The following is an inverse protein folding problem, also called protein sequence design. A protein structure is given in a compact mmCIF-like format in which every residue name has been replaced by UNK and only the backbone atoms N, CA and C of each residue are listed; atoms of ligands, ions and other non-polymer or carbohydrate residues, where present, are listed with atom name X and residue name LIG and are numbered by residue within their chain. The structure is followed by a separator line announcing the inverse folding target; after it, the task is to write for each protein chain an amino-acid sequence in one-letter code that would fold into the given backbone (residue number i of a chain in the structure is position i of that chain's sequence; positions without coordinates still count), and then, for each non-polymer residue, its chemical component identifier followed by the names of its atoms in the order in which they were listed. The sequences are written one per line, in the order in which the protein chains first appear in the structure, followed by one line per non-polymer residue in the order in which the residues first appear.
data_IF_605952162517
#
_entry.id   IF_605952162517
#
_cell.length_a   1.000
_cell.length_b   1.000
_cell.length_c   1.000
_cell.angle_alpha   90.00
_cell.angle_beta   90.00
_cell.angle_gamma   90.00
#
_symmetry.space_group_name_H-M   'P 1'
#
loop_
_entity.id
_entity.type
_entity.pdbx_description
1 polymer ?
#
# COMPACT_ATOMS: atom_id res chain seq x y z
N UNK A 1 -17.89 -16.96 -0.05
CA UNK A 1 -17.27 -15.89 1.12
C UNK A 1 -17.45 -14.66 0.89
N UNK A 2 -18.00 -13.40 1.80
CA UNK A 2 -18.10 -12.40 0.84
C UNK A 2 -16.93 -11.88 1.90
N UNK A 3 -15.92 -10.99 1.36
CA UNK A 3 -14.87 -10.25 1.91
C UNK A 3 -15.23 -8.48 1.68
N UNK A 4 -14.48 -7.89 2.51
CA UNK A 4 -14.67 -6.58 2.36
C UNK A 4 -12.94 -5.97 1.34
N UNK A 5 -12.75 -5.39 0.77
CA UNK A 5 -11.88 -4.22 0.10
C UNK A 5 -11.34 -2.99 1.01
N UNK A 6 -10.01 -3.02 1.35
CA UNK A 6 -9.84 -1.68 2.05
C UNK A 6 -8.59 -1.09 1.25
N UNK A 7 -8.56 -1.50 0.19
CA UNK A 7 -7.71 -1.16 -0.78
C UNK A 7 -8.14 -0.59 -2.17
N UNK A 8 -8.84 0.74 -2.12
CA UNK A 8 -9.19 1.13 -3.43
C UNK A 8 -8.97 2.33 -3.75
N UNK A 9 -8.25 2.53 -4.56
CA UNK A 9 -7.91 3.82 -5.25
C UNK A 9 -8.88 4.68 -6.33
N UNK A 10 -8.87 6.43 -6.09
CA UNK A 10 -10.08 6.85 -7.49
C UNK A 10 -9.16 7.63 -8.32
N UNK A 11 -9.79 8.44 -8.88
CA UNK A 11 -8.96 9.78 -9.55
C UNK A 11 -8.31 10.54 -9.25
N UNK A 12 -8.29 10.65 -7.97
CA UNK A 12 -7.04 11.45 -7.18
C UNK A 12 -5.61 11.31 -6.96
N UNK A 13 -5.48 9.71 -7.22
CA UNK A 13 -3.94 9.08 -7.81
C UNK A 13 -3.53 9.26 -8.60
N UNK A 14 -3.99 9.31 -9.76
CA UNK A 14 -3.90 9.64 -11.40
C UNK A 14 -3.75 8.52 -11.99
N UNK A 15 -3.78 7.49 -11.15
CA UNK A 15 -3.42 6.11 -11.95
C UNK A 15 -4.99 5.12 -11.64
N UNK A 16 -6.01 5.78 -10.93
CA UNK A 16 -6.84 4.85 -11.53
C UNK A 16 -8.18 5.73 -11.84
N UNK A 17 -9.48 5.94 -11.88
CA UNK A 17 -10.59 6.36 -12.23
C UNK A 17 -11.69 6.22 -11.28
N UNK A 18 -12.61 7.23 -11.57
CA UNK A 18 -14.01 7.41 -10.80
C UNK A 18 -14.00 8.08 -9.67
N UNK A 19 -14.93 8.03 -8.90
CA UNK A 19 -15.16 8.67 -7.73
C UNK A 19 -15.23 8.07 -6.38
N UNK A 20 -15.06 8.13 -5.10
CA UNK A 20 -15.47 7.02 -4.08
C UNK A 20 -16.96 6.42 -4.05
N UNK A 21 -17.77 7.55 -4.35
CA UNK A 21 -19.18 7.14 -4.71
C UNK A 21 -19.31 6.10 -5.83
N UNK A 22 -18.56 5.94 -6.67
CA UNK A 22 -18.28 5.00 -7.48
C UNK A 22 -18.03 3.39 -7.10
N UNK A 23 -16.91 3.63 -6.33
CA UNK A 23 -16.70 2.31 -6.22
C UNK A 23 -17.60 1.83 -4.55
N UNK A 24 -18.23 2.81 -4.14
CA UNK A 24 -19.51 2.65 -2.92
C UNK A 24 -20.32 1.68 -4.02
N UNK A 25 -21.02 2.05 -4.73
CA UNK A 25 -22.08 1.62 -5.55
C UNK A 25 -21.86 0.07 -5.93
N UNK A 26 -19.99 0.52 -6.62
CA UNK A 26 -19.61 -1.20 -7.07
C UNK A 26 -19.65 -1.97 -6.28
N UNK A 27 -18.99 -1.76 -5.18
CA UNK A 27 -18.80 -2.85 -4.12
C UNK A 27 -20.29 -3.51 -3.56
N UNK A 28 -21.25 -2.61 -2.87
CA UNK A 28 -22.56 -2.86 -2.81
C UNK A 28 -23.25 -3.83 -4.46
N UNK A 29 -23.07 -3.32 -5.62
CA UNK A 29 -23.20 -4.44 -6.27
C UNK A 29 -22.84 -6.04 -6.25
N UNK A 30 -21.46 -6.05 -5.94
CA UNK A 30 -20.91 -7.37 -5.73
C UNK A 30 -20.97 -7.62 -4.30
N UNK A 31 -21.86 -7.09 -3.29
CA UNK A 31 -22.13 -8.06 -1.90
C UNK A 31 -20.91 -7.88 -1.20
N UNK A 32 -19.88 -7.04 -1.41
CA UNK A 32 -18.69 -7.09 -0.49
C UNK A 32 -19.46 -6.99 0.92
N UNK A 33 -18.77 -6.89 2.22
CA UNK A 33 -18.89 -6.79 3.37
C UNK A 33 -18.61 -5.76 4.17
N UNK A 34 -17.67 -4.79 3.59
CA UNK A 34 -17.30 -3.43 3.42
C UNK A 34 -16.66 -2.91 2.50
N UNK A 35 -16.23 -1.44 2.53
CA UNK A 35 -15.53 -0.92 1.55
C UNK A 35 -14.46 -0.16 2.27
N UNK A 36 -13.04 -0.18 2.32
CA UNK A 36 -12.36 1.39 2.08
C UNK A 36 -11.99 2.04 1.44
N UNK A 37 -12.35 3.32 1.17
CA UNK A 37 -11.39 4.87 -0.35
C UNK A 37 -9.78 4.52 0.65
N UNK A 38 -8.56 4.22 0.29
CA UNK A 38 -7.08 4.58 0.63
C UNK A 38 -6.88 4.96 -0.61
N UNK A 39 -6.86 6.41 -1.19
CA UNK A 39 -6.03 6.95 -2.01
C UNK A 39 -4.63 7.41 -1.75
N UNK A 40 -3.72 7.45 -2.00
CA UNK A 40 -2.05 7.89 -2.09
C UNK A 40 -2.12 9.05 -1.08
N UNK A 41 -1.75 9.23 -0.19
CA UNK A 41 -1.26 10.73 0.52
C UNK A 41 -0.71 11.09 -0.27
N UNK A 42 -0.42 12.46 0.01
CA UNK A 42 0.45 13.43 -0.79
C UNK A 42 1.77 12.91 -0.85
N UNK A 43 2.49 13.14 -1.99
CA UNK A 43 3.96 12.51 -1.85
C UNK A 43 4.97 13.97 -1.52
N UNK A 44 5.73 13.39 -0.26
CA UNK A 44 6.67 14.17 0.34
C UNK A 44 8.10 13.98 0.23
N UNK A 45 8.94 14.50 -0.39
CA UNK A 45 8.57 16.58 -0.35
C UNK A 45 7.91 17.25 -1.74
N UNK A 46 8.05 15.38 -2.69
CA UNK A 46 7.89 16.03 -4.50
C UNK A 46 7.04 15.03 -4.53
N UNK A 47 5.78 16.11 -5.09
CA UNK A 47 4.60 15.97 -5.32
C UNK A 47 4.45 15.70 -7.16
N UNK A 48 4.22 14.17 -7.28
CA UNK A 48 3.65 13.77 -8.80
C UNK A 48 2.39 13.41 -8.79
N UNK A 49 1.09 13.59 -9.91
CA UNK A 49 0.11 13.86 -9.85
C UNK A 49 -0.21 12.61 -10.63
N UNK A 50 0.64 11.90 -11.07
CA UNK A 50 0.40 10.16 -11.84
C UNK A 50 0.57 9.63 -10.45
N UNK A 51 0.96 9.57 -9.28
CA UNK A 51 1.10 8.40 -8.26
C UNK A 51 0.46 8.97 -6.72
N UNK A 52 0.23 10.61 -7.02
CA UNK A 52 -0.88 10.87 -5.12
C UNK A 52 -1.67 11.86 -5.93
N UNK A 53 -2.51 12.69 -4.86
CA UNK A 53 -3.16 13.54 -4.90
C UNK A 53 -2.40 14.84 -4.66
N UNK A 54 -2.73 15.86 -4.96
CA UNK A 54 -2.02 17.15 -4.24
C UNK A 54 -2.40 16.88 -2.90
N UNK A 55 -2.11 18.09 -2.12
CA UNK A 55 -2.13 18.68 -0.74
C UNK A 55 -3.17 19.28 -0.45
N UNK A 56 -2.98 20.02 -1.56
CA UNK A 56 -4.83 20.88 -1.22
C UNK A 56 -5.94 19.83 -1.46
N UNK A 57 -6.47 18.98 -2.13
CA UNK A 57 -7.00 17.54 -2.50
C UNK A 57 -7.41 16.91 -1.26
N UNK A 58 -6.38 16.51 -0.28
CA UNK A 58 -6.69 15.86 1.03
C UNK A 58 -8.02 16.40 1.60
N UNK A 59 -7.75 17.90 2.10
CA UNK A 59 -9.25 17.91 2.85
C UNK A 59 -10.62 17.50 2.17
N UNK A 60 -10.72 18.13 0.60
CA UNK A 60 -11.61 17.81 -0.02
C UNK A 60 -11.85 16.30 0.00
N UNK A 61 -11.15 15.03 -0.24
CA UNK A 61 -10.96 14.11 -0.30
C UNK A 61 -11.81 13.61 1.07
N UNK A 62 -11.54 13.82 2.12
CA UNK A 62 -12.00 13.74 3.67
C UNK A 62 -13.03 13.92 3.73
N UNK A 63 -13.57 14.77 3.06
CA UNK A 63 -14.81 15.31 3.83
C UNK A 63 -16.16 14.76 2.77
N UNK A 64 -15.32 14.23 1.24
CA UNK A 64 -16.55 12.99 0.51
C UNK A 64 -16.30 12.13 0.87
N UNK A 65 -15.37 11.14 1.62
CA UNK A 65 -15.46 10.15 2.23
C UNK A 65 -16.08 9.93 3.24
N UNK A 66 -16.02 11.02 4.16
CA UNK A 66 -16.93 11.00 5.58
C UNK A 66 -18.22 11.17 5.32
N UNK A 67 -18.35 11.76 3.94
CA UNK A 67 -19.87 11.99 3.67
C UNK A 67 -20.69 10.53 3.64
N UNK A 68 -20.18 9.85 2.61
CA UNK A 68 -20.17 8.76 2.00
C UNK A 68 -20.02 7.71 3.82
N UNK A 69 -19.47 7.68 4.74
CA UNK A 69 -19.25 6.57 5.73
C UNK A 69 -20.60 7.28 6.70
N UNK A 70 -20.75 8.50 6.42
CA UNK A 70 -22.39 8.73 7.20
C UNK A 70 -23.78 8.41 6.71
N UNK A 71 -23.47 7.84 5.01
CA UNK A 71 -24.47 7.74 4.37
C UNK A 71 -24.54 5.84 4.43
N UNK A 72 -23.57 5.85 4.76
CA UNK A 72 -23.36 3.59 4.64
C UNK A 72 -22.55 3.81 6.40
N UNK A 73 -22.75 3.98 7.41
CA UNK A 73 -22.60 3.58 8.36
C UNK A 73 -22.01 2.31 8.85
N UNK A 74 -20.48 2.39 9.07
CA UNK A 74 -19.95 0.47 9.21
C UNK A 74 -19.98 -0.62 8.22
N UNK A 75 -20.22 0.27 7.04
CA UNK A 75 -19.46 -0.09 5.85
C UNK A 75 -18.99 0.93 5.21
N UNK A 76 -19.10 1.39 4.71
CA UNK A 76 -17.56 2.49 4.37
C UNK A 76 -16.80 2.85 5.30
N UNK A 77 -14.72 3.03 5.18
CA UNK A 77 -14.31 3.80 5.80
C UNK A 77 -13.50 4.56 5.13
N UNK A 78 -12.97 5.62 5.80
CA UNK A 78 -12.13 6.66 5.35
C UNK A 78 -10.83 6.03 5.64
N UNK A 79 -9.71 5.51 4.38
CA UNK A 79 -8.38 4.83 5.02
C UNK A 79 -7.12 6.09 4.12
N UNK A 80 -6.08 5.88 3.96
CA UNK A 80 -5.02 6.56 2.91
C UNK A 80 -4.13 5.34 3.42
N UNK A 81 -3.88 5.33 1.67
CA UNK A 81 -2.41 4.80 1.68
C UNK A 81 -1.21 5.83 1.61
N UNK A 82 -0.36 5.12 2.33
CA UNK A 82 1.01 6.03 2.61
C UNK A 82 2.15 5.94 2.48
N UNK A 83 3.44 6.43 1.68
CA UNK A 83 4.76 5.55 1.37
C UNK A 83 5.58 5.65 2.60
N UNK A 84 6.16 4.70 2.83
CA UNK A 84 7.04 4.85 4.06
C UNK A 84 8.26 4.92 3.55
N UNK A 85 9.10 6.16 3.48
CA UNK A 85 10.34 6.65 3.52
C UNK A 85 10.75 7.29 4.98
N UNK A 86 12.23 6.83 5.16
CA UNK A 86 12.84 6.91 6.88
C UNK A 86 12.66 8.51 6.39
N UNK A 87 12.83 9.35 5.77
CA UNK A 87 13.15 10.61 5.57
C UNK A 87 11.70 11.38 5.76
N UNK A 88 10.64 11.13 5.29
CA UNK A 88 9.70 11.91 5.81
C UNK A 88 8.70 11.06 6.82
N UNK A 89 9.38 10.34 7.88
CA UNK A 89 8.51 9.82 8.86
C UNK A 89 7.66 10.77 9.69
N UNK A 90 8.40 11.52 10.27
CA UNK A 90 7.54 12.83 10.69
C UNK A 90 6.40 13.51 10.31
N UNK A 91 6.52 14.10 8.45
CA UNK A 91 5.86 14.58 8.38
C UNK A 91 4.46 13.62 8.03
N UNK A 92 4.70 12.07 7.52
CA UNK A 92 3.34 11.69 7.53
C UNK A 92 2.88 11.24 8.79
N UNK A 93 3.64 11.19 9.80
CA UNK A 93 3.05 11.04 10.97
C UNK A 93 1.94 12.32 11.46
N UNK A 94 2.40 13.27 11.06
CA UNK A 94 1.93 14.18 11.06
C UNK A 94 0.28 14.89 10.65
N UNK A 95 0.61 14.25 9.17
CA UNK A 95 -0.58 14.09 8.62
C UNK A 95 -1.63 12.94 9.19
N UNK A 96 -0.91 11.98 9.42
CA UNK A 96 -2.15 10.66 9.98
C UNK A 96 -2.65 11.17 11.38
N UNK A 97 -1.74 12.07 12.22
CA UNK A 97 -1.97 11.91 13.19
C UNK A 97 -3.44 13.39 13.50
N UNK A 98 -3.43 14.17 12.10
CA UNK A 98 -4.00 15.42 12.47
C UNK A 98 -5.54 15.36 11.38
N UNK A 99 -5.55 13.98 11.05
CA UNK A 99 -6.96 13.80 9.88
C UNK A 99 -7.81 12.35 10.58
N UNK A 100 -8.82 12.26 10.52
CA UNK A 100 -9.96 11.46 11.14
C UNK A 100 -9.64 10.16 10.12
N UNK A 101 -8.63 9.32 9.53
CA UNK A 101 -8.32 8.44 9.38
C UNK A 101 -9.15 7.09 9.99
N UNK A 102 -10.04 6.12 9.59
CA UNK A 102 -9.81 4.68 10.27
C UNK A 102 -8.83 4.02 10.14
N UNK A 103 -8.40 3.92 9.06
CA UNK A 103 -6.93 3.36 9.16
C UNK A 103 -5.88 3.82 8.07
N UNK A 104 -4.85 3.61 7.98
CA UNK A 104 -3.69 3.85 7.62
C UNK A 104 -3.08 2.56 6.57
N UNK A 105 -2.60 2.59 5.26
CA UNK A 105 -2.00 1.45 4.57
C UNK A 105 -0.98 2.04 4.65
N UNK A 106 0.45 1.29 5.02
CA UNK A 106 1.74 1.63 5.19
C UNK A 106 2.78 0.80 3.80
N UNK A 107 2.86 1.27 3.00
CA UNK A 107 3.52 0.93 1.31
C UNK A 107 4.62 0.87 1.09
N UNK A 108 5.32 0.51 0.44
CA UNK A 108 7.01 0.78 -0.06
C UNK A 108 6.90 1.24 -1.44
N UNK A 109 7.11 2.23 -2.59
CA UNK A 109 7.04 2.54 -3.38
C UNK A 109 8.34 2.68 -4.27
N UNK A 110 9.23 3.50 -3.28
CA UNK A 110 10.38 3.47 -3.17
C UNK A 110 11.71 3.12 -2.98
N UNK A 111 13.00 3.20 -3.72
CA UNK A 111 14.15 2.15 -2.87
C UNK A 111 14.52 3.64 -3.30
N UNK A 112 15.58 4.47 -2.09
CA UNK A 112 15.44 5.93 -1.96
C UNK A 112 14.75 6.60 -3.04
N UNK A 113 15.50 7.19 -4.03
CA UNK A 113 14.88 7.93 -5.17
C UNK A 113 14.31 7.05 -6.18
N UNK A 114 14.17 5.83 -6.33
CA UNK A 114 13.96 5.23 -7.31
C UNK A 114 12.45 4.70 -7.16
N UNK A 115 11.41 5.49 -8.15
CA UNK A 115 10.23 4.31 -7.59
C UNK A 115 10.07 2.75 -8.88
N UNK A 116 10.56 1.83 -7.86
CA UNK A 116 10.62 0.54 -8.93
C UNK A 116 9.53 -0.11 -9.55
N UNK A 117 8.06 0.39 -8.91
CA UNK A 117 6.73 0.04 -9.73
C UNK A 117 6.34 0.58 -10.31
N UNK A 118 7.04 1.92 -10.62
CA UNK A 118 7.08 2.47 -11.75
C UNK A 118 6.94 2.17 -12.95
N UNK A 119 6.23 2.20 -14.06
CA UNK A 119 6.68 1.75 -15.51
C UNK A 119 7.84 2.56 -16.50
N UNK A 120 7.59 3.35 -15.71
CA UNK A 120 8.24 4.84 -16.25
C UNK A 120 9.53 4.69 -15.89
N UNK A 121 10.17 3.97 -15.03
CA UNK A 121 12.15 4.07 -14.22
C UNK A 121 12.14 2.16 -14.50
N UNK A 122 11.13 1.48 -15.28
CA UNK A 122 11.32 -0.04 -14.91
C UNK A 122 12.56 -0.54 -15.24
N UNK A 123 13.28 0.42 -16.18
CA UNK A 123 14.70 0.27 -16.72
C UNK A 123 15.96 0.18 -15.86
N UNK A 124 15.88 0.91 -14.84
CA UNK A 124 16.84 0.85 -14.05
C UNK A 124 16.64 -0.80 -13.36
N UNK A 125 16.01 -1.54 -12.83
CA UNK A 125 15.88 -2.71 -12.95
C UNK A 125 17.38 -3.33 -13.46
N UNK A 126 17.29 -3.44 -14.42
CA UNK A 126 18.74 -3.93 -15.89
C UNK A 126 19.99 -3.36 -14.77
N UNK A 127 20.10 -2.31 -14.35
CA UNK A 127 21.18 -1.46 -13.82
C UNK A 127 21.53 -1.95 -12.49
N UNK A 128 20.58 -2.31 -11.73
CA UNK A 128 21.00 -3.59 -10.46
C UNK A 128 21.39 -4.52 -9.77
N UNK A 129 21.93 -5.24 -9.21
CA UNK A 129 21.64 -6.15 -8.50
C UNK A 129 20.30 -6.60 -7.75
N UNK A 130 19.59 -7.45 -8.13
CA UNK A 130 18.05 -7.58 -8.00
C UNK A 130 18.13 -8.71 -6.58
N UNK A 131 19.05 -9.09 -6.20
CA UNK A 131 19.59 -9.81 -5.04
C UNK A 131 18.96 -8.37 -3.79
N UNK A 132 20.11 -7.51 -3.80
CA UNK A 132 20.12 -6.27 -3.35
C UNK A 132 19.03 -5.61 -3.51
N UNK A 133 18.26 -5.25 -4.66
CA UNK A 133 17.10 -4.70 -4.34
C UNK A 133 15.56 -5.22 -3.80
N UNK A 134 15.63 -6.27 -3.33
CA UNK A 134 15.00 -7.33 -2.86
C UNK A 134 15.17 -7.36 -0.98
N UNK A 135 16.63 -7.42 -1.01
CA UNK A 135 16.90 -7.09 0.71
C UNK A 135 16.56 -5.89 0.64
N UNK A 136 17.14 -4.74 0.13
CA UNK A 136 16.88 -3.40 0.38
C UNK A 136 15.33 -3.12 0.71
N UNK A 137 14.39 -3.78 -0.44
CA UNK A 137 12.98 -3.93 0.01
C UNK A 137 12.52 -4.45 1.14
N UNK A 138 12.89 -5.64 1.55
CA UNK A 138 12.59 -6.48 2.73
C UNK A 138 12.56 -5.39 4.00
N UNK A 139 13.96 -4.76 3.72
CA UNK A 139 14.37 -3.29 4.71
C UNK A 139 13.20 -2.51 5.34
N UNK A 140 12.95 -2.29 4.16
CA UNK A 140 12.10 -0.70 4.26
C UNK A 140 10.63 -1.16 4.56
N UNK A 141 10.19 -2.09 4.03
CA UNK A 141 8.89 -2.85 5.07
C UNK A 141 8.91 -3.74 5.68
N UNK A 142 10.07 -4.08 6.85
CA UNK A 142 10.17 -4.32 8.27
C UNK A 142 10.29 -2.55 8.72
N UNK A 143 11.11 -1.65 8.03
CA UNK A 143 11.10 -0.36 9.11
C UNK A 143 9.88 0.19 9.14
N UNK A 144 8.91 0.20 7.62
CA UNK A 144 7.66 0.83 7.68
C UNK A 144 6.54 -0.15 8.67
N UNK A 145 7.16 -1.42 9.30
CA UNK A 145 6.35 -2.51 10.31
C UNK A 145 6.74 -1.72 11.83
N UNK A 146 7.66 -1.61 11.79
CA UNK A 146 8.38 -1.34 13.35
C UNK A 146 7.90 0.46 13.36
N UNK A 147 7.55 0.54 12.76
CA UNK A 147 7.13 2.34 12.87
C UNK A 147 6.20 2.79 13.44
N UNK A 148 5.62 1.75 13.58
CA UNK A 148 4.01 1.97 14.49
C UNK A 148 3.12 2.98 13.23
N UNK A 149 3.35 3.36 12.77
CA UNK A 149 2.54 4.40 11.70
C UNK A 149 0.95 3.77 10.96
N UNK A 150 0.99 2.40 10.93
CA UNK A 150 0.14 1.75 9.93
C UNK A 150 -0.28 0.85 10.35
N UNK A 151 -1.19 1.09 9.98
CA UNK A 151 -2.45 -0.49 10.96
C UNK A 151 -2.67 -1.29 9.90
N UNK A 152 -2.22 -1.42 8.62
CA UNK A 152 -2.22 -2.42 7.31
C UNK A 152 -1.03 -1.98 6.88
N UNK A 153 0.04 -3.51 6.37
CA UNK A 153 0.88 -2.91 5.22
C UNK A 153 0.44 -3.62 3.98
N UNK A 154 0.45 -2.57 3.07
CA UNK A 154 0.02 -3.09 1.61
C UNK A 154 1.25 -3.97 1.00
N UNK A 155 0.81 -4.43 -0.23
CA UNK A 155 1.53 -5.29 -1.33
C UNK A 155 3.04 -5.90 -0.99
N UNK A 156 3.24 -6.51 0.67
CA UNK A 156 4.62 -6.78 1.11
C UNK A 156 5.89 -7.49 -0.05
N UNK A 157 5.41 -7.99 -0.92
CA UNK A 157 6.33 -7.92 -2.32
C UNK A 157 6.18 -7.68 -3.59
N UNK A 158 5.83 -6.56 -3.61
CA UNK A 158 5.57 -5.11 -4.65
C UNK A 158 7.07 -5.50 -5.59
N UNK A 159 7.92 -5.35 -5.27
CA UNK A 159 8.97 -5.45 -5.75
C UNK A 159 8.97 -6.42 -6.91
N UNK A 160 8.56 -7.41 -6.82
CA UNK A 160 8.29 -8.58 -7.89
C UNK A 160 7.15 -8.29 -9.17
N UNK A 161 6.95 -6.95 -9.12
CA UNK A 161 5.43 -6.25 -9.98
C UNK A 161 6.05 -6.49 -11.75
N UNK A 162 6.85 -6.30 -11.97
CA UNK A 162 7.51 -6.42 -13.66
C UNK A 162 8.10 -8.07 -13.45
N UNK A 163 7.86 -8.80 -12.87
CA UNK A 163 8.35 -10.26 -13.16
C UNK A 163 9.84 -10.40 -12.41
N UNK A 164 10.57 -9.24 -11.84
CA UNK A 164 11.91 -9.36 -11.23
C UNK A 164 12.06 -10.22 -9.99
N UNK A 165 12.79 -11.07 -10.10
CA UNK A 165 13.21 -12.16 -9.00
C UNK A 165 14.78 -12.25 -8.41
N UNK A 166 14.27 -11.89 -7.07
CA UNK A 166 15.77 -12.58 -6.64
C UNK A 166 16.82 -14.07 -7.04
N UNK A 167 17.92 -13.97 -7.39
CA UNK A 167 18.61 -15.16 -7.62
C UNK A 167 18.84 -16.37 -6.89
N UNK A 168 18.92 -15.52 -5.82
CA UNK A 168 19.04 -16.78 -4.34
C UNK A 168 18.03 -16.99 -3.69
N UNK A 169 17.73 -17.89 -3.02
CA UNK A 169 17.17 -17.95 -1.78
C UNK A 169 17.23 -17.01 -0.60
N UNK A 170 16.36 -16.12 -0.47
CA UNK A 170 16.56 -14.91 0.74
C UNK A 170 16.18 -15.02 1.75
N UNK A 171 16.84 -16.39 2.59
CA UNK A 171 15.94 -17.22 3.53
C UNK A 171 15.73 -16.22 4.69
N UNK A 172 17.18 -15.84 5.07
CA UNK A 172 17.00 -14.87 6.30
C UNK A 172 16.52 -13.59 6.69
N UNK A 173 16.34 -13.09 5.08
CA UNK A 173 16.24 -11.32 5.18
C UNK A 173 14.57 -11.81 5.50
N UNK A 174 13.59 -12.63 4.62
CA UNK A 174 12.15 -12.87 4.73
C UNK A 174 12.00 -13.40 5.99
N UNK A 175 12.97 -14.36 6.63
CA UNK A 175 12.94 -14.68 8.05
C UNK A 175 12.77 -13.53 9.27
N UNK A 176 13.90 -12.37 9.24
CA UNK A 176 13.66 -11.17 9.99
C UNK A 176 12.42 -10.29 9.51
N UNK A 177 11.88 -10.17 8.44
CA UNK A 177 10.75 -9.30 8.12
C UNK A 177 9.83 -10.11 8.39
N UNK A 178 9.18 -11.32 8.98
CA UNK A 178 8.29 -11.84 9.24
C UNK A 178 8.29 -11.76 10.92
N UNK A 179 9.26 -12.07 11.33
CA UNK A 179 9.63 -11.42 12.87
C UNK A 179 9.20 -10.34 13.18
N UNK A 180 9.90 -8.98 12.15
CA UNK A 180 9.07 -7.88 12.93
C UNK A 180 7.78 -7.71 12.24
N UNK A 181 7.21 -8.14 11.41
CA UNK A 181 5.19 -7.77 11.23
C UNK A 181 5.38 -8.11 12.40
N UNK A 182 5.24 -9.61 12.73
CA UNK A 182 4.86 -10.66 13.50
C UNK A 182 5.15 -9.74 15.34
N UNK A 183 6.07 -9.12 15.47
CA UNK A 183 6.33 -8.05 16.46
C UNK A 183 5.64 -6.83 16.66
N UNK A 184 5.78 -6.29 15.47
CA UNK A 184 5.02 -5.11 14.95
C UNK A 184 3.60 -5.71 15.46
N UNK A 185 2.52 -6.85 15.12
CA UNK A 185 1.12 -6.92 15.10
C UNK A 185 0.08 -6.15 13.57
N UNK A 186 1.03 -5.65 13.08
CA UNK A 186 0.38 -4.91 12.00
C UNK A 186 -0.61 -5.76 11.19
N UNK A 187 -1.44 -5.50 10.42
CA UNK A 187 -1.89 -6.49 10.05
C UNK A 187 -1.43 -6.68 8.09
N UNK A 188 -1.60 -7.56 7.50
CA UNK A 188 -1.19 -7.65 6.21
C UNK A 188 -2.08 -7.58 4.93
N UNK A 189 -2.13 -7.52 4.16
CA UNK A 189 -3.34 -7.60 3.31
C UNK A 189 -2.72 -8.93 2.04
N UNK A 190 -4.04 -8.93 1.82
CA UNK A 190 -3.90 -9.99 0.40
C UNK A 190 -4.22 -8.93 -0.61
N UNK A 191 -2.99 -8.88 -1.80
CA UNK A 191 -3.59 -7.75 -2.74
C UNK A 191 -4.01 -8.42 -4.08
N UNK A 192 -5.03 -8.42 -4.41
CA UNK A 192 -4.89 -9.00 -5.88
C UNK A 192 -4.57 -8.54 -7.35
N UNK A 193 -4.16 -7.11 -6.81
CA UNK A 193 -3.77 -6.28 -8.40
C UNK A 193 -2.58 -7.16 -9.00
N UNK A 194 -1.48 -7.92 -8.88
CA UNK A 194 -0.20 -8.43 -9.03
C UNK A 194 -1.08 -9.35 -10.27
N UNK A 195 -2.44 -10.10 -9.87
CA UNK A 195 -2.74 -10.78 -10.89
C UNK A 195 -2.78 -10.21 -12.33
N UNK A 196 -2.74 -8.89 -12.25
CA UNK A 196 -3.20 -8.15 -13.59
C UNK A 196 -1.88 -7.45 -13.98
N UNK A 197 -0.85 -7.78 -13.59
CA UNK A 197 0.44 -7.38 -13.64
C UNK A 197 1.56 -8.52 -14.43
N UNK A 198 2.38 -8.15 -14.90
CA UNK A 198 3.74 -9.39 -15.42
C UNK A 198 3.76 -9.87 -14.37
N UNK A 199 4.21 -10.03 -13.21
CA UNK A 199 4.15 -10.71 -12.00
C UNK A 199 3.23 -11.74 -12.17
N UNK A 200 1.93 -11.98 -12.73
CA UNK A 200 0.51 -12.70 -12.99
C UNK A 200 0.53 -13.63 -11.00
N UNK A 201 0.71 -13.06 -10.21
CA UNK A 201 0.71 -13.45 -8.61
C UNK A 201 -0.08 -12.27 -7.88
N UNK A 202 -0.76 -12.88 -6.54
CA UNK A 202 -0.86 -11.72 -5.44
C UNK A 202 -0.03 -11.52 -4.61
N UNK A 203 -0.23 -9.83 -4.06
CA UNK A 203 0.42 -9.87 -3.17
C UNK A 203 0.10 -9.93 -1.79
N UNK A 204 0.90 -10.42 -0.76
CA UNK A 204 2.29 -11.47 -1.35
C UNK A 204 1.92 -12.73 -1.92
N UNK A 205 3.12 -13.47 -2.13
CA UNK A 205 3.10 -14.83 -2.42
C UNK A 205 2.45 -15.64 -1.39
N UNK A 206 1.90 -16.99 -1.86
CA UNK A 206 1.85 -17.97 -0.80
C UNK A 206 2.64 -18.38 -0.29
N UNK A 207 4.26 -18.54 -0.23
CA UNK A 207 4.96 -19.00 0.66
C UNK A 207 4.91 -17.77 1.84
N UNK A 208 5.00 -16.32 1.63
CA UNK A 208 5.13 -14.99 2.77
C UNK A 208 3.74 -15.58 3.80
N UNK A 209 3.04 -15.53 2.88
CA UNK A 209 1.33 -15.83 3.81
C UNK A 209 1.20 -16.56 4.45
N UNK A 210 2.20 -17.63 4.00
CA UNK A 210 2.02 -19.24 5.12
C UNK A 210 3.08 -19.07 6.04
N UNK A 211 4.06 -17.99 5.98
CA UNK A 211 5.34 -17.98 7.07
C UNK A 211 4.56 -16.77 7.84
N UNK A 212 3.62 -16.05 7.58
CA UNK A 212 2.82 -14.80 8.48
C UNK A 212 1.96 -15.27 9.47
N UNK A 213 1.40 -16.63 8.59
CA UNK A 213 0.15 -16.96 9.84
C UNK A 213 0.76 -17.76 10.23
N UNK A 214 2.07 -18.69 10.41
CA UNK A 214 3.02 -19.83 11.49
C UNK A 214 3.83 -18.75 12.30
N UNK A 215 3.67 -17.65 12.23
CA UNK A 215 4.70 -16.40 13.23
C UNK A 215 4.04 -15.89 14.56
#
# INVERSE_FOLDING_TARGET
MRLPDYHTHTSLCGHASGRPADYVQTARRLDLLGIGIADHLPLLPDHDPELSMHMSELVPYIAEVEALKAEFPGYVLLGIEADYRPHTVSEVQALLDNHPFDYAIGSVHHLGTWGFDDPRQMDEYDERDIDEVWIEYFQLVGDAADSGLFTILGHLDLVKKFGYRPTRILEYELGLLVERIARAGVLVEINTAGLHRPVGEAYPTLDILRRLCEA
#
